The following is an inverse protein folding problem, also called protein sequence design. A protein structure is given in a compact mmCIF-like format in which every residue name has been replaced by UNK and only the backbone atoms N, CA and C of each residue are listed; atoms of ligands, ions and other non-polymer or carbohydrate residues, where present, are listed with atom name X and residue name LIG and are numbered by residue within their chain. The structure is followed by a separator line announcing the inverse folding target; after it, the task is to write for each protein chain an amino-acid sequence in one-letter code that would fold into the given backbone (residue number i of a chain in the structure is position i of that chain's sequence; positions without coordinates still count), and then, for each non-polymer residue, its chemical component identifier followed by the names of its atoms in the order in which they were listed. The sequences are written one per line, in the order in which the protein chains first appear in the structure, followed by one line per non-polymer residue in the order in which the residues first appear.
data_IF_953901830456
#
_entry.id   IF_953901830456
#
_cell.length_a   1.000
_cell.length_b   1.000
_cell.length_c   1.000
_cell.angle_alpha   90.00
_cell.angle_beta   90.00
_cell.angle_gamma   90.00
#
_symmetry.space_group_name_H-M   'P 1'
#
loop_
_entity.id
_entity.type
_entity.pdbx_description
1 polymer ?
#
# COMPACT_ATOMS: atom_id res chain seq x y z
N UNK A 1 -24.34 -3.01 -13.53
CA UNK A 1 -23.74 -3.72 -15.30
C UNK A 1 -23.46 -4.97 -14.74
N UNK A 2 -23.50 -6.47 -14.58
CA UNK A 2 -22.18 -7.44 -15.14
C UNK A 2 -22.05 -7.50 -16.24
N UNK A 3 -20.97 -7.20 -16.57
CA UNK A 3 -20.57 -7.79 -18.11
C UNK A 3 -20.34 -9.11 -17.86
N UNK A 4 -20.84 -9.80 -19.14
CA UNK A 4 -21.47 -10.99 -19.16
C UNK A 4 -20.39 -12.07 -19.24
N UNK A 5 -19.07 -11.67 -18.85
CA UNK A 5 -18.24 -12.58 -18.41
C UNK A 5 -17.87 -13.25 -17.41
N UNK A 6 -18.15 -14.46 -17.22
CA UNK A 6 -18.15 -15.38 -16.07
C UNK A 6 -16.13 -15.65 -15.70
N UNK A 7 -15.83 -14.46 -14.85
CA UNK A 7 -14.58 -14.55 -14.46
C UNK A 7 -14.23 -16.10 -13.72
N UNK A 8 -13.39 -17.08 -14.25
CA UNK A 8 -13.00 -18.66 -14.09
C UNK A 8 -12.25 -18.33 -12.96
N UNK A 9 -11.32 -17.65 -12.49
CA UNK A 9 -10.18 -17.55 -11.74
C UNK A 9 -9.73 -17.21 -10.58
N UNK A 10 -9.89 -17.36 -9.51
CA UNK A 10 -10.12 -16.75 -8.29
C UNK A 10 -8.66 -16.00 -7.99
N UNK A 11 -8.86 -14.86 -6.99
CA UNK A 11 -8.14 -14.28 -7.04
C UNK A 11 -6.64 -14.77 -5.81
N UNK A 12 -5.09 -14.73 -6.28
CA UNK A 12 -4.42 -15.30 -5.82
C UNK A 12 -3.75 -14.54 -4.37
N UNK A 13 -4.02 -13.66 -4.28
CA UNK A 13 -4.16 -12.80 -3.20
C UNK A 13 -5.16 -13.29 -2.06
N UNK A 14 -6.22 -13.80 -2.30
CA UNK A 14 -7.04 -14.18 -1.16
C UNK A 14 -6.33 -15.20 -0.41
N UNK A 15 -5.55 -16.07 -1.07
CA UNK A 15 -4.42 -17.61 -0.48
C UNK A 15 -3.44 -17.00 -0.15
N UNK A 16 -3.22 -16.07 -0.41
CA UNK A 16 -1.53 -15.65 0.17
C UNK A 16 -0.89 -15.42 1.16
N UNK A 17 0.09 -15.89 1.76
CA UNK A 17 0.46 -15.57 2.96
C UNK A 17 1.20 -14.00 3.06
N UNK A 18 1.05 -13.57 4.27
CA UNK A 18 1.12 -12.54 4.55
C UNK A 18 2.78 -11.86 3.68
N UNK A 19 3.61 -12.52 4.05
CA UNK A 19 4.68 -12.16 3.47
C UNK A 19 4.43 -11.86 1.94
N UNK A 20 3.98 -12.87 1.41
CA UNK A 20 3.91 -13.04 -0.40
C UNK A 20 2.79 -11.87 -0.15
N UNK A 21 1.70 -11.47 0.32
CA UNK A 21 1.05 -9.65 0.09
C UNK A 21 1.78 -8.69 0.63
N UNK A 22 2.85 -8.75 1.01
CA UNK A 22 3.58 -7.58 1.52
C UNK A 22 4.67 -7.14 0.13
N UNK A 23 5.29 -8.37 0.05
CA UNK A 23 6.48 -8.51 -1.09
C UNK A 23 5.58 -8.76 -2.55
N UNK A 24 4.30 -8.36 -3.04
CA UNK A 24 3.54 -8.50 -4.20
C UNK A 24 3.61 -9.67 -4.91
N UNK A 25 4.65 -10.99 -4.31
CA UNK A 25 5.49 -12.21 -5.27
C UNK A 25 4.01 -12.57 -5.29
N UNK A 26 2.48 -12.76 -5.12
CA UNK A 26 1.69 -13.37 -5.52
C UNK A 26 1.23 -13.06 -7.17
N UNK A 27 1.59 -11.47 -7.37
CA UNK A 27 1.65 -11.10 -8.65
C UNK A 27 2.72 -11.48 -9.81
N UNK A 28 3.59 -11.83 -9.44
CA UNK A 28 4.82 -12.26 -10.22
C UNK A 28 4.58 -13.04 -11.52
N UNK A 29 3.69 -14.10 -10.83
CA UNK A 29 3.06 -15.38 -12.13
C UNK A 29 2.48 -14.93 -13.10
N UNK A 30 1.65 -14.01 -12.51
CA UNK A 30 0.69 -12.95 -13.56
C UNK A 30 1.35 -12.45 -14.30
N UNK A 31 2.33 -11.66 -13.98
CA UNK A 31 3.46 -10.41 -14.28
C UNK A 31 4.32 -11.40 -15.69
N UNK A 32 4.85 -12.85 -15.12
CA UNK A 32 5.82 -13.67 -16.04
C UNK A 32 4.47 -14.23 -17.49
N UNK A 33 3.41 -14.17 -17.41
CA UNK A 33 2.45 -14.71 -18.18
C UNK A 33 2.01 -13.66 -19.15
N UNK A 34 1.57 -12.63 -18.37
CA UNK A 34 1.54 -11.00 -19.66
C UNK A 34 2.98 -10.80 -20.59
N UNK A 35 4.22 -11.10 -19.91
CA UNK A 35 5.64 -10.81 -20.82
C UNK A 35 5.27 -12.09 -21.85
N UNK A 36 5.01 -13.06 -21.75
CA UNK A 36 5.10 -14.33 -22.18
C UNK A 36 4.42 -14.97 -24.08
N UNK A 37 2.52 -13.82 -23.46
CA UNK A 37 1.94 -14.17 -24.38
C UNK A 37 0.68 -13.41 -24.32
N UNK A 38 0.71 -12.26 -23.72
CA UNK A 38 -0.13 -11.27 -23.32
C UNK A 38 -1.37 -11.32 -22.44
N UNK A 39 -2.01 -10.84 -22.15
CA UNK A 39 -3.12 -10.80 -20.87
C UNK A 39 -4.23 -10.60 -21.89
N UNK A 40 -5.23 -11.52 -21.32
CA UNK A 40 -6.66 -11.77 -22.21
C UNK A 40 -7.68 -11.24 -21.07
N UNK A 41 -8.91 -11.29 -21.09
CA UNK A 41 -10.03 -11.30 -20.76
C UNK A 41 -10.33 -12.41 -19.90
N UNK A 42 -10.22 -13.69 -20.28
CA UNK A 42 -10.02 -14.86 -19.84
C UNK A 42 -9.22 -15.48 -18.49
N UNK A 43 -8.08 -14.28 -18.50
CA UNK A 43 -6.76 -14.32 -17.48
C UNK A 43 -6.90 -13.53 -16.43
N UNK A 44 -7.96 -12.94 -16.16
CA UNK A 44 -8.20 -11.69 -14.99
C UNK A 44 -9.21 -12.26 -14.12
N UNK A 45 -8.91 -12.51 -13.25
CA UNK A 45 -8.80 -12.33 -11.66
C UNK A 45 -10.16 -11.84 -11.27
N UNK A 46 -11.22 -12.82 -10.32
CA UNK A 46 -12.11 -12.44 -9.44
C UNK A 46 -11.97 -11.75 -8.82
N UNK A 47 -12.91 -10.47 -8.65
CA UNK A 47 -12.84 -9.20 -7.95
C UNK A 47 -13.00 -10.00 -6.51
N UNK A 48 -11.97 -9.30 -4.98
CA UNK A 48 -12.13 -10.05 -3.80
C UNK A 48 -13.48 -9.09 -3.00
N UNK A 49 -13.74 -9.73 -2.30
CA UNK A 49 -14.98 -9.47 -1.95
C UNK A 49 -14.79 -8.04 -1.15
N UNK A 50 -13.29 -7.46 -0.58
CA UNK A 50 -13.08 -6.36 0.18
C UNK A 50 -13.33 -5.27 -0.99
N UNK A 51 -13.39 -5.83 -2.41
CA UNK A 51 -13.28 -4.62 -3.03
C UNK A 51 -13.99 -4.51 -4.18
N UNK A 52 -15.42 -5.47 -3.65
CA UNK A 52 -16.78 -5.72 -4.47
C UNK A 52 -17.58 -4.39 -3.94
N UNK A 53 -17.56 -4.07 -5.54
CA UNK A 53 -18.55 -2.12 -5.03
C UNK A 53 -20.07 -2.37 -4.25
N UNK A 54 -21.19 -3.40 -4.49
CA UNK A 54 -22.44 -4.01 -3.77
C UNK A 54 -21.63 -3.81 -2.54
N UNK A 55 -20.51 -4.69 -1.68
CA UNK A 55 -19.98 -4.56 -0.60
C UNK A 55 -20.07 -3.28 0.33
N UNK A 56 -19.13 -2.87 -0.86
CA UNK A 56 -18.43 -1.13 0.25
C UNK A 56 -19.63 -0.34 -0.02
N UNK A 57 -20.51 -0.32 -1.38
CA UNK A 57 -21.64 0.53 -1.32
C UNK A 57 -22.77 0.78 0.27
N UNK A 58 -22.88 -0.44 0.26
CA UNK A 58 -23.65 -1.12 1.49
C UNK A 58 -23.30 -0.86 2.55
N UNK A 59 -21.82 -0.96 2.95
CA UNK A 59 -21.21 -0.79 4.09
C UNK A 59 -20.94 1.24 4.25
N UNK A 60 -20.88 1.87 2.76
CA UNK A 60 -20.77 2.86 3.34
C UNK A 60 -22.86 3.42 3.16
N UNK A 61 -23.51 3.12 2.69
CA UNK A 61 -25.08 3.06 3.18
C UNK A 61 -25.32 2.72 4.19
N UNK A 62 -24.95 2.24 5.12
CA UNK A 62 -25.35 1.65 6.43
C UNK A 62 -24.81 2.67 7.67
N UNK A 63 -23.28 3.54 7.17
CA UNK A 63 -22.86 4.34 7.72
C UNK A 63 -23.29 5.32 7.34
N UNK A 64 -23.95 6.01 6.61
CA UNK A 64 -24.71 7.10 6.02
C UNK A 64 -25.93 7.37 6.60
N UNK A 65 -26.95 6.21 6.98
CA UNK A 65 -27.92 6.13 7.33
C UNK A 65 -27.70 6.85 9.16
N UNK A 66 -27.18 5.96 9.61
CA UNK A 66 -26.81 5.89 10.74
C UNK A 66 -26.24 7.43 10.95
N UNK A 67 -25.63 8.08 9.95
CA UNK A 67 -25.43 9.83 10.53
C UNK A 67 -26.79 10.56 10.11
N UNK A 68 -27.79 10.42 9.26
CA UNK A 68 -28.90 10.66 9.08
C UNK A 68 -29.09 10.68 10.15
N UNK A 69 -29.58 9.23 10.82
CA UNK A 69 -30.38 9.65 12.53
C UNK A 69 -30.04 9.91 13.29
N UNK A 70 -28.46 10.45 13.17
CA UNK A 70 -27.73 11.20 14.75
C UNK A 70 -28.46 12.53 13.92
N UNK A 71 -28.06 13.17 12.90
CA UNK A 71 -28.38 14.72 12.88
C UNK A 71 -30.17 15.22 12.87
N UNK A 72 -30.51 14.03 12.75
CA UNK A 72 -31.86 14.69 13.09
C UNK A 72 -31.90 14.54 14.90
N UNK A 73 -31.30 13.73 15.68
CA UNK A 73 -31.04 13.65 17.14
C UNK A 73 -30.24 15.40 17.80
N UNK A 74 -29.22 15.44 16.90
CA UNK A 74 -28.37 16.93 17.32
C UNK A 74 -28.49 17.80 17.12
N UNK A 75 -29.30 17.90 15.64
CA UNK A 75 -30.00 18.69 15.05
C UNK A 75 -28.90 19.33 13.53
N UNK A 76 -27.25 18.72 13.80
CA UNK A 76 -26.66 19.26 12.81
C UNK A 76 -26.79 18.34 11.69
N UNK A 77 -25.84 19.43 10.06
CA UNK A 77 -26.25 18.63 9.20
C UNK A 77 -25.12 17.22 8.18
N UNK A 78 -25.93 16.75 8.32
CA UNK A 78 -25.36 15.59 7.49
C UNK A 78 -24.25 15.76 6.85
N UNK A 79 -23.01 14.96 6.71
CA UNK A 79 -21.85 15.32 5.87
C UNK A 79 -21.54 14.18 5.09
N UNK A 80 -21.39 13.94 4.28
CA UNK A 80 -21.17 12.65 3.30
C UNK A 80 -20.03 12.25 3.61
N UNK A 81 -18.85 13.64 2.92
CA UNK A 81 -17.81 13.54 3.84
C UNK A 81 -17.33 12.70 5.15
N UNK A 82 -17.79 12.93 6.14
CA UNK A 82 -17.23 12.10 7.59
C UNK A 82 -17.80 10.52 6.94
N UNK A 83 -19.01 10.24 6.51
CA UNK A 83 -19.46 8.98 6.71
C UNK A 83 -18.32 8.56 5.97
N UNK A 84 -18.00 8.51 4.75
CA UNK A 84 -16.96 8.43 3.85
C UNK A 84 -15.50 7.88 4.39
N UNK A 85 -15.23 9.50 4.62
CA UNK A 85 -13.70 9.26 5.51
C UNK A 85 -13.93 7.95 6.66
N UNK A 86 -15.34 8.12 7.46
CA UNK A 86 -15.05 6.93 9.03
C UNK A 86 -14.87 5.44 8.50
N UNK A 87 -16.09 5.36 6.51
CA UNK A 87 -15.69 4.08 5.85
C UNK A 87 -14.26 3.35 6.25
N UNK A 88 -13.83 4.17 5.20
CA UNK A 88 -12.85 3.85 4.62
C UNK A 88 -11.46 3.85 5.07
N UNK A 89 -11.50 5.34 6.36
CA UNK A 89 -10.04 5.85 6.89
C UNK A 89 -9.09 5.05 7.71
N UNK A 90 -10.12 3.60 8.73
CA UNK A 90 -9.53 2.78 9.26
C UNK A 90 -8.84 1.49 8.26
N UNK A 91 -9.42 1.44 7.18
CA UNK A 91 -9.00 0.55 6.17
C UNK A 91 -7.26 1.01 5.56
N UNK A 92 -7.43 2.37 5.56
CA UNK A 92 -6.58 2.88 4.76
C UNK A 92 -4.94 3.29 5.48
N UNK A 93 -5.66 3.56 7.26
CA UNK A 93 -4.71 3.71 7.95
C UNK A 93 -2.98 2.80 7.70
N UNK A 94 -3.27 1.85 8.51
CA UNK A 94 -2.57 0.61 8.19
C UNK A 94 -1.33 0.69 6.73
N UNK A 95 -2.08 0.91 5.76
CA UNK A 95 -1.38 1.27 4.44
C UNK A 95 -0.31 2.71 5.07
N UNK A 96 -1.22 3.77 5.74
CA UNK A 96 -0.55 5.27 5.59
C UNK A 96 0.66 4.63 6.52
N UNK A 97 0.87 3.96 7.39
CA UNK A 97 1.74 3.68 8.79
C UNK A 97 2.83 2.88 8.05
N UNK A 98 2.34 1.90 7.13
CA UNK A 98 3.77 1.45 6.53
C UNK A 98 4.38 2.25 5.46
N UNK A 99 3.47 3.18 4.95
CA UNK A 99 4.47 4.26 3.75
C UNK A 99 5.31 5.19 4.60
N UNK A 100 4.82 5.33 6.34
CA UNK A 100 5.16 5.91 7.08
C UNK A 100 6.79 5.30 7.30
N UNK A 101 6.80 3.93 7.87
CA UNK A 101 7.83 3.16 8.07
C UNK A 101 8.50 3.11 7.11
N UNK A 102 8.29 3.13 5.62
CA UNK A 102 9.13 3.13 4.72
C UNK A 102 9.97 4.35 4.51
N UNK A 103 9.11 5.50 4.45
CA UNK A 103 9.42 6.50 3.84
C UNK A 103 10.38 7.27 4.80
N UNK A 104 9.88 7.40 5.94
CA UNK A 104 11.16 7.84 7.23
C UNK A 104 12.16 6.88 7.42
N UNK A 105 11.67 5.39 7.92
CA UNK A 105 12.92 4.83 8.58
C UNK A 105 13.70 3.63 7.50
N UNK A 106 13.48 3.60 6.21
CA UNK A 106 14.90 3.04 5.11
C UNK A 106 15.00 4.45 4.77
N UNK A 107 14.45 6.03 4.22
CA UNK A 107 15.48 6.78 3.82
C UNK A 107 16.77 7.47 4.72
N UNK A 108 15.86 7.10 6.08
CA UNK A 108 17.08 7.37 7.01
C UNK A 108 18.08 6.64 7.00
N UNK A 109 17.60 5.37 6.77
CA UNK A 109 18.76 4.43 6.93
C UNK A 109 19.69 4.35 5.82
N UNK A 110 19.24 4.63 4.64
CA UNK A 110 20.42 4.56 3.41
C UNK A 110 21.92 5.35 4.17
N UNK A 111 21.24 6.21 4.49
CA UNK A 111 22.86 7.25 4.60
C UNK A 111 23.59 6.64 5.25
N UNK A 112 22.57 5.92 6.45
CA UNK A 112 23.62 5.69 7.55
C UNK A 112 24.17 4.18 7.25
N UNK A 113 23.69 3.31 6.23
CA UNK A 113 24.43 2.17 5.29
C UNK A 113 25.77 2.53 5.34
N UNK A 114 25.46 4.29 4.40
CA UNK A 114 26.46 4.36 3.75
C UNK A 114 28.02 4.85 3.89
N UNK A 115 27.08 5.75 5.46
CA UNK A 115 29.02 5.69 6.34
C UNK A 115 29.41 4.82 6.69
N UNK A 116 28.71 3.65 7.20
CA UNK A 116 29.05 2.63 7.54
C UNK A 116 30.20 1.94 6.94
N UNK A 117 29.43 1.97 5.28
CA UNK A 117 30.45 1.25 4.22
C UNK A 117 31.62 1.90 4.00
N UNK A 118 30.98 3.18 4.04
CA UNK A 118 32.36 4.03 3.86
C UNK A 118 33.51 3.70 4.86
N UNK A 119 33.32 3.85 6.47
CA UNK A 119 34.28 3.54 7.42
C UNK A 119 35.16 2.52 7.55
N UNK A 120 34.21 1.91 6.56
CA UNK A 120 34.80 -0.10 6.40
C UNK A 120 35.97 0.17 5.41
N UNK A 121 35.79 0.89 4.17
CA UNK A 121 36.53 1.09 2.97
C UNK A 121 37.90 2.07 3.41
N UNK A 122 37.18 2.88 3.95
CA UNK A 122 38.33 4.09 3.65
C UNK A 122 39.25 4.05 5.25
N UNK A 123 38.67 3.16 6.26
CA UNK A 123 39.49 3.65 7.74
C UNK A 123 39.44 4.66 8.21
N UNK A 124 38.62 5.47 8.07
CA UNK A 124 38.96 6.93 8.50
C UNK A 124 37.55 6.71 9.93
N UNK A 125 38.34 6.76 11.01
CA UNK A 125 37.84 6.99 12.24
C UNK A 125 37.74 8.17 12.43
N UNK A 126 36.67 8.37 13.69
CA UNK A 126 36.37 9.57 13.63
C UNK A 126 37.40 10.59 14.45
N UNK A 127 38.63 10.55 13.92
CA UNK A 127 39.53 11.16 14.83
C UNK A 127 40.77 11.75 13.68
N UNK A 128 40.50 11.89 12.44
CA UNK A 128 41.57 12.50 11.86
C UNK A 128 41.45 13.42 10.65
N UNK A 129 42.26 14.77 11.05
CA UNK A 129 42.45 15.45 10.02
C UNK A 129 42.21 15.18 8.50
N UNK A 130 41.30 15.58 7.70
CA UNK A 130 41.25 15.33 6.22
C UNK A 130 42.61 15.77 5.07
N UNK A 131 43.27 14.78 5.26
CA UNK A 131 44.37 15.06 4.60
C UNK A 131 44.37 15.11 2.95
N UNK A 132 42.98 14.98 2.37
CA UNK A 132 42.16 14.60 1.50
C UNK A 132 42.00 16.64 0.75
N UNK A 133 42.36 17.73 1.50
CA UNK A 133 42.27 18.83 1.84
C UNK A 133 43.47 19.40 1.67
N UNK A 134 44.65 18.45 2.06
CA UNK A 134 46.13 19.20 2.00
C UNK A 134 46.75 18.66 0.51
N UNK A 135 46.66 19.97 -0.45
CA UNK A 135 47.36 19.68 -1.98
C UNK A 135 48.62 20.95 -1.46
N UNK A 136 50.16 20.15 -1.36
CA UNK A 136 50.87 20.49 -1.88
C UNK A 136 51.63 18.82 -2.79
N UNK A 137 52.13 18.82 -4.00
CA UNK A 137 52.93 20.04 -4.25
C UNK A 137 53.04 20.55 -5.93
#
# INVERSE_FOLDING_TARGET
MDLGFKVKHDNPRVNASWLSKLTFAWMARYFYKGVKRGIDTDDLFRIDRANNSEYLGNKLQAKWEQQLANSKTTGKPPSLMKAILNTFLWSYLGFGVLLLIQAVGLRLFQPQVLRYLLRLFTGVEDGVDDPLLAKPE
#
